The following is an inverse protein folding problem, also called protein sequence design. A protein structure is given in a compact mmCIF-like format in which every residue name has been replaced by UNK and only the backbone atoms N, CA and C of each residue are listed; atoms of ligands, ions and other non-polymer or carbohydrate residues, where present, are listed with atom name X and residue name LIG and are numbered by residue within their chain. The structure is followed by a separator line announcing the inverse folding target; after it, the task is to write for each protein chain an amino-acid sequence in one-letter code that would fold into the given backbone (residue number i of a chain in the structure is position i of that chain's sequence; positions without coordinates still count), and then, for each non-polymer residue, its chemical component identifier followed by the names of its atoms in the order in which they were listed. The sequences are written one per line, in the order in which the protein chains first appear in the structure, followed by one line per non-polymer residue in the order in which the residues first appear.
data_IF_434138884236
#
_entry.id   IF_434138884236
#
_cell.length_a   1.000
_cell.length_b   1.000
_cell.length_c   1.000
_cell.angle_alpha   90.00
_cell.angle_beta   90.00
_cell.angle_gamma   90.00
#
_symmetry.space_group_name_H-M   'P 1'
#
loop_
_entity.id
_entity.type
_entity.pdbx_description
1 polymer ?
#
# COMPACT_ATOMS: atom_id res chain seq x y z
N UNK A 1 17.87 4.94 10.63
CA UNK A 1 18.01 6.31 10.08
C UNK A 1 17.07 6.83 9.17
N UNK A 2 15.86 7.24 9.83
CA UNK A 2 14.29 7.19 9.72
C UNK A 2 14.97 8.54 7.91
N UNK A 3 14.60 7.83 6.35
CA UNK A 3 14.37 8.15 5.23
C UNK A 3 13.01 8.61 4.88
N UNK A 4 12.04 9.79 5.70
CA UNK A 4 10.68 9.51 4.95
C UNK A 4 10.62 11.07 4.77
N UNK A 5 11.31 11.12 3.90
CA UNK A 5 10.88 12.43 2.66
C UNK A 5 9.51 11.30 2.09
N UNK A 6 8.27 11.64 1.87
CA UNK A 6 8.03 11.39 1.43
C UNK A 6 7.49 11.68 -0.48
N UNK A 7 8.91 10.51 -1.00
CA UNK A 7 9.12 10.27 -2.37
C UNK A 7 8.19 10.04 -3.11
N UNK A 8 7.23 9.29 -2.96
CA UNK A 8 5.98 8.90 -3.40
C UNK A 8 5.30 10.70 -4.59
N UNK A 9 4.99 10.57 -5.51
CA UNK A 9 4.18 11.20 -6.63
C UNK A 9 3.14 11.67 -5.76
N UNK A 10 2.54 12.67 -5.83
CA UNK A 10 1.18 13.03 -6.07
C UNK A 10 -0.14 12.20 -6.58
N UNK A 11 0.63 11.98 -7.91
CA UNK A 11 -0.18 11.27 -9.08
C UNK A 11 -0.35 9.80 -8.55
N UNK A 12 0.63 9.02 -7.71
CA UNK A 12 0.42 7.86 -7.21
C UNK A 12 -0.59 8.29 -6.05
N UNK A 13 -0.42 8.52 -5.69
CA UNK A 13 -1.37 8.54 -4.22
C UNK A 13 -2.61 9.14 -4.53
N UNK A 14 -2.85 9.65 -5.22
CA UNK A 14 -4.25 10.13 -5.88
C UNK A 14 -4.82 9.11 -6.81
N UNK A 15 -4.19 8.66 -7.37
CA UNK A 15 -4.44 7.47 -8.43
C UNK A 15 -5.24 6.18 -7.54
N UNK A 16 -4.41 5.84 -6.37
CA UNK A 16 -4.73 4.68 -5.46
C UNK A 16 -6.02 4.92 -4.45
N UNK A 17 -5.87 6.27 -4.02
CA UNK A 17 -6.82 6.91 -3.11
C UNK A 17 -8.44 6.57 -3.84
N UNK A 18 -8.03 6.65 -5.49
CA UNK A 18 -9.58 7.03 -6.46
C UNK A 18 -9.80 5.80 -6.47
N UNK A 19 -8.87 4.06 -6.50
CA UNK A 19 -8.65 2.73 -6.89
C UNK A 19 -9.92 2.47 -5.66
N UNK A 20 -9.30 2.85 -4.08
CA UNK A 20 -9.74 2.30 -3.00
C UNK A 20 -10.78 2.42 -2.43
N UNK A 21 -11.29 4.02 -2.59
CA UNK A 21 -11.67 4.86 -1.90
C UNK A 21 -11.73 5.20 0.03
N UNK A 22 -12.62 6.12 0.39
CA UNK A 22 -12.50 6.72 1.36
C UNK A 22 -13.45 6.02 2.45
N UNK A 23 -12.94 5.27 3.64
CA UNK A 23 -13.99 4.74 4.61
C UNK A 23 -13.23 5.87 5.85
N UNK A 24 -14.14 6.46 6.78
CA UNK A 24 -13.68 6.88 7.85
C UNK A 24 -14.15 6.31 9.57
N UNK A 25 -15.43 5.62 8.97
CA UNK A 25 -15.36 4.10 10.13
C UNK A 25 -14.85 3.34 9.54
N UNK A 26 -14.21 2.29 10.99
CA UNK A 26 -14.09 0.79 10.42
C UNK A 26 -15.11 0.31 9.74
N UNK A 27 -14.85 -1.07 9.17
CA UNK A 27 -16.20 -1.76 8.62
C UNK A 27 -15.70 -3.03 8.55
N UNK A 28 -15.94 -4.44 8.27
CA UNK A 28 -15.73 -5.18 7.88
C UNK A 28 -15.59 -5.55 6.50
N UNK A 29 -14.87 -6.34 5.89
CA UNK A 29 -14.40 -6.37 4.30
C UNK A 29 -15.45 -8.13 4.21
N UNK A 30 -15.29 -8.28 2.85
CA UNK A 30 -16.33 -9.98 2.19
C UNK A 30 -15.95 -10.49 3.32
N UNK A 31 -14.43 -10.28 3.50
CA UNK A 31 -13.24 -11.93 4.27
C UNK A 31 -13.50 -11.50 5.65
N UNK A 32 -14.52 -10.77 5.77
CA UNK A 32 -14.34 -10.25 7.69
C UNK A 32 -13.16 -9.64 8.33
N UNK A 33 -12.85 -8.99 7.17
CA UNK A 33 -11.30 -8.49 7.89
C UNK A 33 -11.12 -6.80 8.07
N UNK A 34 -11.28 -6.23 9.30
CA UNK A 34 -11.70 -5.06 10.27
C UNK A 34 -10.56 -4.25 9.50
N UNK A 35 -11.37 -3.10 8.03
CA UNK A 35 -10.26 -1.72 7.43
C UNK A 35 -10.71 -0.71 7.75
N UNK A 36 -10.07 0.17 7.42
CA UNK A 36 -10.26 1.54 7.72
C UNK A 36 -9.24 2.79 6.55
N UNK A 37 -9.84 4.19 6.59
CA UNK A 37 -9.20 4.69 5.81
C UNK A 37 -9.16 4.72 4.32
N UNK A 38 -8.10 4.53 3.57
CA UNK A 38 -8.25 4.32 2.26
C UNK A 38 -8.02 2.35 2.09
N UNK A 39 -8.79 1.74 2.83
CA UNK A 39 -8.05 0.09 2.41
C UNK A 39 -7.43 -0.13 3.25
N UNK A 40 -6.70 0.44 4.52
CA UNK A 40 -5.87 -0.16 5.41
C UNK A 40 -6.48 -1.26 6.38
N UNK A 41 -5.84 -2.30 6.59
CA UNK A 41 -6.23 -3.70 7.32
C UNK A 41 -5.52 -3.32 8.72
N UNK A 42 -6.73 -3.12 9.76
CA UNK A 42 -6.35 -3.65 10.88
C UNK A 42 -6.06 -4.49 11.42
N UNK A 43 -4.65 -4.16 12.23
CA UNK A 43 -3.97 -5.26 12.71
C UNK A 43 -4.14 -5.79 14.06
N UNK A 44 -3.28 -6.48 14.72
CA UNK A 44 -3.46 -6.96 16.41
C UNK A 44 -2.63 -5.98 16.64
N UNK A 45 -3.04 -4.77 17.43
CA UNK A 45 -2.32 -3.79 18.44
C UNK A 45 -3.19 -2.38 17.93
N UNK A 46 -4.03 -2.06 16.42
CA UNK A 46 -4.14 -1.43 16.29
C UNK A 46 -5.90 -0.61 16.88
N UNK A 47 -6.63 0.51 17.64
CA UNK A 47 -7.58 0.07 18.06
C UNK A 47 -8.04 1.21 17.49
N UNK A 48 -9.43 1.44 16.64
CA UNK A 48 -9.83 2.74 16.66
C UNK A 48 -11.10 2.45 16.97
N UNK A 49 -11.74 3.12 18.39
CA UNK A 49 -12.95 3.25 18.66
C UNK A 49 -13.61 4.84 18.24
N UNK A 50 -13.36 5.40 17.31
CA UNK A 50 -14.30 6.72 17.08
C UNK A 50 -13.82 6.26 15.59
N UNK A 51 -14.77 7.31 14.13
CA UNK A 51 -14.47 7.76 12.98
C UNK A 51 -12.85 8.72 13.20
N UNK A 52 -12.26 8.44 12.49
CA UNK A 52 -10.92 9.04 11.94
C UNK A 52 -11.21 10.45 10.84
N UNK A 53 -10.19 11.16 11.16
CA UNK A 53 -10.23 12.18 9.91
C UNK A 53 -9.35 12.05 9.06
N UNK A 54 -10.18 12.44 7.46
CA UNK A 54 -9.05 12.72 6.30
C UNK A 54 -7.68 12.35 6.51
N UNK A 55 -7.23 13.49 7.13
CA UNK A 55 -5.26 13.82 7.37
C UNK A 55 -5.24 11.82 8.21
N UNK A 56 -5.76 11.30 9.22
CA UNK A 56 -5.11 10.33 9.33
C UNK A 56 -5.54 9.43 8.63
N UNK A 57 -6.56 9.34 7.94
CA UNK A 57 -6.59 7.91 6.83
C UNK A 57 -5.15 8.09 5.93
N UNK A 58 -5.00 9.91 5.31
CA UNK A 58 -3.88 9.86 4.69
C UNK A 58 -2.63 9.15 5.47
N UNK A 59 -2.53 9.62 6.45
CA UNK A 59 -1.38 9.00 7.22
C UNK A 59 -0.94 7.41 7.09
N UNK A 60 -2.62 6.51 7.29
CA UNK A 60 -2.36 5.22 6.63
C UNK A 60 -1.97 4.81 5.98
N UNK A 61 -2.49 5.28 4.52
CA UNK A 61 -2.28 5.37 3.57
C UNK A 61 -0.54 5.49 3.44
N UNK A 62 0.01 6.56 3.58
CA UNK A 62 1.46 6.82 3.52
C UNK A 62 1.63 5.63 4.49
N UNK A 63 1.85 5.12 5.30
CA UNK A 63 2.51 4.58 6.27
C UNK A 63 1.99 2.68 5.30
N UNK A 64 1.34 2.22 4.82
CA UNK A 64 0.96 1.61 3.92
C UNK A 64 1.76 1.38 2.88
N UNK A 65 2.16 2.18 2.01
CA UNK A 65 2.59 2.43 0.82
C UNK A 65 4.48 2.56 1.13
N UNK A 66 4.64 3.08 2.15
CA UNK A 66 6.13 2.63 2.83
C UNK A 66 6.16 1.19 3.02
N UNK A 67 5.32 0.49 3.70
CA UNK A 67 5.71 -1.12 3.83
C UNK A 67 5.18 -1.77 2.70
N UNK A 68 4.71 -1.44 1.76
CA UNK A 68 4.99 -1.83 -0.09
C UNK A 68 6.51 -1.74 -0.30
N UNK A 69 7.05 -0.47 0.16
CA UNK A 69 8.08 -0.41 -1.06
C UNK A 69 9.11 -1.01 -0.44
N UNK A 70 9.36 -0.94 1.29
CA UNK A 70 10.01 -2.33 1.93
C UNK A 70 10.01 -3.87 1.34
N UNK A 71 8.76 -3.90 1.13
CA UNK A 71 8.86 -5.14 0.79
C UNK A 71 9.39 -5.43 -0.80
N UNK A 72 9.62 -4.43 -1.67
CA UNK A 72 9.72 -4.31 -2.79
C UNK A 72 11.05 -4.33 -2.81
N UNK A 73 11.60 -3.56 -2.22
CA UNK A 73 12.83 -3.61 -1.87
C UNK A 73 13.91 -4.69 -1.38
N UNK A 74 13.11 -5.40 -0.44
CA UNK A 74 13.37 -6.63 0.15
C UNK A 74 13.78 -7.84 -1.23
N UNK A 75 12.96 -7.47 -2.42
CA UNK A 75 12.39 -8.68 -2.87
C UNK A 75 12.48 -8.54 -4.88
N UNK A 76 13.16 -6.67 -4.45
CA UNK A 76 13.37 -6.87 -5.72
C UNK A 76 14.39 -5.73 -5.77
N UNK A 77 15.68 -6.09 -5.55
CA UNK A 77 16.54 -4.76 -4.82
C UNK A 77 17.14 -3.96 -5.99
N UNK A 78 16.65 -4.97 -7.25
CA UNK A 78 17.22 -4.05 -8.37
C UNK A 78 16.51 -2.98 -8.88
N UNK A 79 15.18 -2.73 -8.65
CA UNK A 79 14.06 -1.85 -8.65
C UNK A 79 14.38 -0.44 -8.34
N UNK A 80 15.24 0.05 -9.24
CA UNK A 80 15.44 1.89 -8.52
C UNK A 80 14.65 2.90 -9.04
N UNK A 81 13.65 2.50 -10.11
CA UNK A 81 12.83 3.15 -10.69
C UNK A 81 12.21 3.53 -10.17
N UNK A 82 11.33 4.85 -9.78
CA UNK A 82 10.74 5.15 -8.88
C UNK A 82 9.19 5.19 -9.93
N UNK A 83 9.12 5.54 -11.02
CA UNK A 83 7.72 5.06 -12.00
C UNK A 83 7.64 3.72 -11.82
N UNK A 84 8.52 2.84 -11.95
CA UNK A 84 8.04 1.58 -11.65
C UNK A 84 7.44 0.95 -10.72
N UNK A 85 8.31 1.46 -9.36
CA UNK A 85 7.61 1.36 -8.06
C UNK A 85 6.52 1.53 -7.76
N UNK A 86 5.88 3.19 -7.73
CA UNK A 86 4.77 3.47 -8.09
C UNK A 86 3.99 2.52 -8.43
N UNK A 87 4.06 2.02 -10.01
CA UNK A 87 3.18 1.02 -10.91
C UNK A 87 2.62 -0.10 -9.97
N UNK A 88 3.50 -0.99 -9.47
CA UNK A 88 3.76 -1.92 -9.02
C UNK A 88 2.96 -1.71 -7.66
N UNK A 89 2.88 -0.79 -6.24
CA UNK A 89 2.60 -0.50 -5.09
C UNK A 89 1.13 -0.15 -5.95
N UNK A 90 0.97 0.75 -6.86
CA UNK A 90 -0.49 0.58 -7.22
C UNK A 90 -1.34 -0.40 -7.70
N UNK A 91 -0.56 -1.58 -8.42
CA UNK A 91 -1.32 -2.63 -8.76
C UNK A 91 -1.38 -3.81 -7.44
N UNK A 92 -0.46 -3.23 -6.45
CA UNK A 92 -0.45 -4.37 -5.04
C UNK A 92 -1.42 -3.90 -4.47
N UNK A 93 -2.13 -2.45 -4.50
CA UNK A 93 -3.45 -1.77 -4.07
C UNK A 93 -5.15 -2.15 -4.61
N UNK A 94 -4.89 -2.38 -6.12
CA UNK A 94 -5.86 -3.09 -6.72
C UNK A 94 -6.20 -4.10 -6.57
N UNK A 95 -5.01 -4.93 -6.36
CA UNK A 95 -5.48 -6.60 -6.22
C UNK A 95 -5.32 -7.18 -5.06
N UNK A 96 -5.08 -6.24 -4.08
CA UNK A 96 -4.75 -6.59 -2.68
C UNK A 96 -3.76 -6.99 -1.60
N UNK A 97 -3.48 -5.80 -0.85
CA UNK A 97 -2.17 -5.80 -0.03
C UNK A 97 -1.81 -7.21 0.76
N UNK A 98 -2.71 -7.33 1.43
CA UNK A 98 -2.76 -8.67 1.77
C UNK A 98 -2.09 -9.86 1.34
N UNK A 99 -2.25 -10.11 0.61
CA UNK A 99 -2.41 -10.90 -0.81
C UNK A 99 -0.65 -10.86 -0.54
N UNK A 100 0.17 -10.24 -0.63
CA UNK A 100 1.44 -9.65 -0.55
C UNK A 100 2.75 -9.44 0.86
N UNK A 101 1.64 -9.32 2.17
CA UNK A 101 2.38 -9.55 3.17
C UNK A 101 1.83 -10.98 3.83
N UNK A 102 1.27 -11.77 3.34
CA UNK A 102 0.83 -13.75 3.28
C UNK A 102 1.71 -14.28 2.60
N UNK A 103 3.11 -14.00 2.30
CA UNK A 103 3.55 -15.10 1.84
C UNK A 103 3.61 -15.73 0.54
N UNK A 104 1.99 -15.44 -0.47
CA UNK A 104 1.57 -16.53 -1.11
C UNK A 104 1.47 -16.07 -2.37
N UNK A 105 2.10 -14.66 -2.65
CA UNK A 105 1.64 -14.12 -4.14
C UNK A 105 2.92 -12.80 -4.21
N UNK A 106 4.41 -13.69 -4.20
CA UNK A 106 5.50 -13.18 -5.40
C UNK A 106 5.55 -14.23 -6.58
N UNK A 107 4.78 -13.85 -7.35
CA UNK A 107 5.01 -14.40 -8.99
C UNK A 107 6.73 -14.34 -9.43
N UNK A 108 7.33 -15.35 -8.92
CA UNK A 108 8.69 -16.11 -8.90
C UNK A 108 9.46 -14.85 -10.52
N UNK A 109 8.32 -14.24 -11.26
CA UNK A 109 9.09 -13.96 -12.48
C UNK A 109 8.26 -12.29 -12.97
N UNK A 110 8.64 -11.39 -12.03
CA UNK A 110 8.57 -10.34 -13.12
C UNK A 110 9.74 -9.96 -13.71
N UNK A 111 10.01 -10.62 -14.70
CA UNK A 111 11.28 -10.05 -15.60
C UNK A 111 11.18 -8.45 -16.11
N UNK A 112 11.79 -7.75 -15.72
CA UNK A 112 11.86 -6.47 -16.52
C UNK A 112 12.43 -6.87 -17.77
N UNK A 113 11.67 -6.11 -18.63
CA UNK A 113 12.14 -5.82 -19.97
C UNK A 113 13.48 -5.63 -20.26
N UNK A 114 14.67 -6.68 -21.09
CA UNK A 114 15.97 -6.08 -21.25
C UNK A 114 15.33 -4.91 -22.43
N UNK A 115 16.17 -3.88 -21.72
CA UNK A 115 17.22 -2.81 -22.30
C UNK A 115 17.74 -3.06 -23.61
N UNK A 116 16.85 -2.72 -24.56
CA UNK A 116 17.17 -2.68 -26.06
C UNK A 116 18.57 -1.62 -25.99
#
# INVERSE_FOLDING_TARGET
MYRHSSHFTPACIAFIKQGQGLSLEKYQDERGVWVIGYGHEITVGETFTSQISVAQAETLLLMDLYACEELIQAKLPQLNDLFQLEALIAWMFSVGITRFCASEMWPAHISQPETI
#
